data_IF_734866820044
#
_entry.id   IF_734866820044
#
_cell.length_a   1.000
_cell.length_b   1.000
_cell.length_c   1.000
_cell.angle_alpha   90.00
_cell.angle_beta   90.00
_cell.angle_gamma   90.00
#
_symmetry.space_group_name_H-M   'P 1'
#
loop_
_entity.id
_entity.type
_entity.pdbx_description
1 polymer ?
#
# COMPACT_ATOMS: atom_id res chain seq x y z
N UNK A 1 14.61 23.06 6.21
CA UNK A 1 14.44 22.53 4.40
C UNK A 1 14.48 20.99 5.13
N UNK A 2 13.18 20.54 5.16
CA UNK A 2 12.96 19.18 5.21
C UNK A 2 13.52 18.56 3.85
N UNK A 3 14.56 17.57 4.38
CA UNK A 3 15.57 16.95 3.05
C UNK A 3 14.08 15.67 3.21
N UNK A 4 13.32 15.94 2.04
CA UNK A 4 12.17 14.46 1.72
C UNK A 4 13.08 13.54 1.00
N UNK A 5 14.10 13.31 0.51
CA UNK A 5 14.64 12.91 -0.27
C UNK A 5 15.03 11.29 0.49
N UNK A 6 14.29 11.30 1.28
CA UNK A 6 14.97 9.60 2.93
C UNK A 6 14.03 8.48 2.32
N UNK A 7 14.97 7.11 2.64
CA UNK A 7 14.49 5.97 2.49
C UNK A 7 12.89 6.23 3.39
N UNK A 8 13.56 6.16 4.57
CA UNK A 8 12.33 5.81 5.60
C UNK A 8 11.09 6.82 5.40
N UNK A 9 10.98 8.14 4.64
CA UNK A 9 10.46 9.20 4.43
C UNK A 9 9.43 8.28 3.49
N UNK A 10 9.92 7.91 2.29
CA UNK A 10 9.33 7.10 1.60
C UNK A 10 8.70 5.97 1.73
N UNK A 11 9.12 5.24 2.64
CA UNK A 11 8.59 3.73 3.95
C UNK A 11 7.50 4.22 4.36
N UNK A 12 7.44 5.51 5.36
CA UNK A 12 6.16 5.73 6.04
C UNK A 12 4.94 6.52 4.66
N UNK A 13 5.38 7.02 3.85
CA UNK A 13 4.33 7.34 3.03
C UNK A 13 3.77 6.10 2.25
N UNK A 14 4.74 5.23 1.99
CA UNK A 14 4.45 4.14 1.58
C UNK A 14 3.38 2.90 2.44
N UNK A 15 3.87 3.12 3.59
CA UNK A 15 3.11 2.36 4.51
C UNK A 15 1.43 2.86 4.92
N UNK A 16 1.56 4.67 4.76
CA UNK A 16 0.33 5.27 4.90
C UNK A 16 -1.13 5.00 4.12
N UNK A 17 -0.41 4.66 2.90
CA UNK A 17 -1.47 4.27 2.04
C UNK A 17 -2.44 2.28 2.55
N UNK A 18 -1.30 1.98 2.69
CA UNK A 18 -1.80 0.28 2.83
C UNK A 18 -2.67 0.37 4.52
N UNK A 19 -1.79 1.00 5.17
CA UNK A 19 -2.25 1.23 6.81
C UNK A 19 -4.32 1.95 6.72
N UNK A 20 -4.22 2.72 6.08
CA UNK A 20 -4.92 3.89 5.16
C UNK A 20 -6.33 2.49 5.31
N UNK A 21 -6.02 1.51 4.07
CA UNK A 21 -6.48 0.64 3.18
C UNK A 21 -7.10 -0.62 4.34
N UNK A 22 -5.83 -0.80 5.79
CA UNK A 22 -6.49 -1.86 6.65
C UNK A 22 -7.41 -0.85 7.76
N UNK A 23 -7.18 0.18 7.79
CA UNK A 23 -8.21 0.50 8.75
C UNK A 23 -9.43 0.80 8.34
N UNK A 24 -9.74 1.48 7.19
CA UNK A 24 -10.90 1.60 6.65
C UNK A 24 -11.81 0.04 6.19
N UNK A 25 -10.89 -0.46 5.74
CA UNK A 25 -11.43 -2.36 5.43
C UNK A 25 -11.49 -2.88 6.64
N UNK A 26 -10.91 -2.61 8.05
CA UNK A 26 -11.37 -2.87 9.41
C UNK A 26 -12.54 -2.46 9.82
N UNK A 27 -12.89 -1.23 9.19
CA UNK A 27 -14.19 -0.17 10.07
C UNK A 27 -15.35 -0.23 8.77
N UNK A 28 -15.20 -0.96 7.63
CA UNK A 28 -16.02 -1.06 6.29
C UNK A 28 -16.21 -2.16 6.39
N UNK A 29 -15.70 -3.57 6.51
CA UNK A 29 -15.52 -4.81 6.30
C UNK A 29 -16.80 -5.30 7.33
N UNK A 30 -16.59 -4.45 8.93
CA UNK A 30 -17.18 -5.06 9.96
C UNK A 30 -19.19 -5.13 9.51
N UNK A 31 -19.17 -4.03 8.70
CA UNK A 31 -20.40 -3.27 8.17
C UNK A 31 -20.68 -4.26 7.27
N UNK A 32 -19.72 -4.57 5.86
CA UNK A 32 -20.45 -5.02 4.91
C UNK A 32 -19.79 -5.88 4.42
N UNK A 33 -19.43 -7.50 5.05
CA UNK A 33 -19.23 -8.16 3.73
C UNK A 33 -20.21 -8.85 2.86
N UNK A 34 -21.09 -7.63 2.31
CA UNK A 34 -22.28 -7.62 1.31
C UNK A 34 -21.59 -7.82 -0.37
N UNK A 35 -20.65 -6.59 0.02
CA UNK A 35 -20.22 -6.18 -1.61
C UNK A 35 -19.61 -6.62 -2.30
N UNK A 36 -18.24 -7.63 -1.74
CA UNK A 36 -17.58 -7.94 -3.14
C UNK A 36 -17.11 -9.44 -2.25
N UNK A 37 -18.07 -10.37 -2.99
CA UNK A 37 -17.30 -11.82 -2.67
C UNK A 37 -16.00 -11.98 -2.73
N UNK A 38 -14.89 -11.76 -3.28
CA UNK A 38 -13.52 -11.47 -3.09
C UNK A 38 -12.98 -10.71 -1.94
N UNK A 39 -12.45 -11.50 -0.64
CA UNK A 39 -11.82 -10.70 -0.15
C UNK A 39 -10.54 -9.47 -0.48
N UNK A 40 -10.10 -10.44 -1.21
CA UNK A 40 -9.08 -9.83 -2.10
C UNK A 40 -8.66 -8.45 -2.83
N UNK A 41 -9.86 -8.19 -3.56
CA UNK A 41 -9.83 -6.54 -4.05
C UNK A 41 -9.64 -5.40 -3.77
N UNK A 42 -9.30 -4.97 -2.71
CA UNK A 42 -9.57 -3.99 -2.04
C UNK A 42 -8.17 -3.75 -1.79
N UNK A 43 -7.47 -4.95 -1.11
CA UNK A 43 -6.09 -5.13 -1.46
C UNK A 43 -4.98 -4.68 -2.74
N UNK A 44 -5.80 -5.23 -3.66
CA UNK A 44 -5.16 -5.13 -5.32
C UNK A 44 -5.28 -3.45 -5.33
N UNK A 45 -6.42 -2.81 -5.07
CA UNK A 45 -6.55 -1.32 -5.19
C UNK A 45 -5.83 -0.70 -4.41
N UNK A 46 -5.67 -0.88 -3.27
CA UNK A 46 -4.79 0.31 -2.59
C UNK A 46 -3.08 -0.38 -2.74
N UNK A 47 -2.51 -1.61 -3.44
CA UNK A 47 -1.09 -1.96 -3.57
C UNK A 47 -1.27 -0.97 -5.22
N UNK A 48 -2.11 -1.00 -6.40
CA UNK A 48 -2.30 0.15 -7.51
C UNK A 48 -2.02 0.92 -7.06
N UNK A 49 -2.50 1.87 -6.07
CA UNK A 49 -2.70 3.23 -5.71
C UNK A 49 -1.25 3.06 -5.51
N UNK A 50 -0.42 2.36 -4.28
CA UNK A 50 0.75 2.86 -3.97
C UNK A 50 1.69 3.25 -5.22
N UNK A 51 1.72 2.02 -6.33
CA UNK A 51 2.57 2.10 -7.67
C UNK A 51 2.06 3.21 -8.51
N UNK A 52 1.00 4.18 -8.14
CA UNK A 52 0.66 5.49 -8.87
C UNK A 52 1.37 6.37 -7.81
N UNK A 53 1.58 6.17 -6.79
CA UNK A 53 2.69 7.31 -5.77
C UNK A 53 3.53 6.83 -6.04
N UNK A 54 4.49 5.85 -6.01
CA UNK A 54 5.45 5.65 -6.70
C UNK A 54 5.75 6.39 -8.16
N UNK A 55 5.29 6.08 -9.20
CA UNK A 55 5.74 6.61 -10.58
C UNK A 55 5.74 7.95 -10.36
N UNK A 56 4.68 8.78 -9.54
CA UNK A 56 4.71 10.18 -9.20
C UNK A 56 6.00 10.65 -8.74
N UNK A 57 7.35 9.94 -7.96
CA UNK A 57 7.91 10.26 -7.23
C UNK A 57 8.94 9.83 -7.53
N UNK A 58 8.98 8.58 -8.63
CA UNK A 58 10.03 8.48 -9.73
C UNK A 58 10.25 9.32 -10.91
N UNK A 59 9.07 10.26 -11.17
CA UNK A 59 9.04 11.35 -12.00
C UNK A 59 9.59 13.13 -11.34
N UNK A 60 9.51 12.48 -10.33
CA UNK A 60 9.90 13.64 -9.62
C UNK A 60 11.61 13.65 -9.25
N UNK A 61 12.20 12.59 -9.44
CA UNK A 61 13.54 12.20 -9.14
C UNK A 61 14.07 12.16 -7.53
N UNK A 62 12.84 11.49 -7.44
CA UNK A 62 13.00 11.50 -5.61
C UNK A 62 13.48 10.01 -5.60
N UNK A 63 14.53 9.53 -6.17
CA UNK A 63 14.56 7.96 -5.59
C UNK A 63 14.57 7.37 -5.12
N UNK A 64 15.36 7.62 -3.52
CA UNK A 64 15.04 7.50 -2.19
C UNK A 64 13.81 7.03 -1.43
N UNK A 65 13.45 8.04 -1.74
CA UNK A 65 11.71 7.87 -1.24
C UNK A 65 10.98 7.17 -2.18
N UNK A 66 11.06 6.62 -3.81
CA UNK A 66 10.20 6.06 -4.42
C UNK A 66 11.06 4.52 -4.08
N UNK A 67 12.47 4.06 -4.24
CA UNK A 67 12.57 2.79 -3.46
C UNK A 67 11.96 2.98 -2.12
N UNK A 68 11.83 3.44 -1.08
CA UNK A 68 10.89 3.22 0.47
C UNK A 68 9.59 2.85 -0.16
N UNK A 69 9.20 3.80 -0.99
CA UNK A 69 8.02 3.29 -1.66
C UNK A 69 7.25 1.65 -2.16
N UNK A 70 8.36 1.39 -3.10
CA UNK A 70 8.64 0.32 -3.60
C UNK A 70 8.99 -0.79 -2.20
N UNK A 71 9.84 -0.63 -1.56
CA UNK A 71 9.77 -1.89 -0.57
C UNK A 71 8.67 -1.95 0.40
N UNK A 72 7.85 -1.00 0.82
CA UNK A 72 6.50 -0.83 1.40
C UNK A 72 6.11 -1.85 0.75
N UNK A 73 5.44 -1.13 -0.87
CA UNK A 73 4.76 -1.98 -1.44
C UNK A 73 4.92 -3.31 -1.69
N UNK A 74 5.73 -4.09 -1.62
CA UNK A 74 6.52 -5.20 -2.19
C UNK A 74 6.24 -5.92 -0.76
N UNK A 75 6.43 -5.29 0.35
CA UNK A 75 6.42 -6.65 1.73
C UNK A 75 4.45 -6.36 2.03
N UNK A 76 4.01 -5.58 1.64
CA UNK A 76 2.56 -5.36 1.66
C UNK A 76 1.89 -6.15 0.99
N UNK A 77 2.60 -6.30 -0.42
CA UNK A 77 1.91 -7.28 -1.63
C UNK A 77 2.54 -9.15 -1.05
N UNK A 78 3.35 -8.80 -0.26
CA UNK A 78 3.63 -10.44 0.13
C UNK A 78 2.54 -10.71 1.43
N UNK A 79 2.62 -9.93 1.97
CA UNK A 79 1.47 -10.26 3.54
C UNK A 79 -0.07 -10.48 2.45
N UNK A 80 -0.43 -9.45 1.76
CA UNK A 80 -1.48 -9.79 1.26
C UNK A 80 -1.57 -10.92 0.54
N UNK A 81 -0.42 -11.30 -0.44
CA UNK A 81 -0.47 -13.04 -0.70
C UNK A 81 -0.27 -14.33 -0.15
N UNK A 82 0.22 -13.68 1.08
CA UNK A 82 0.36 -15.47 2.18
C UNK A 82 -0.70 -14.60 2.84
N UNK A 83 -1.07 -14.14 3.19
CA UNK A 83 -2.39 -14.53 4.16
C UNK A 83 -3.29 -14.10 3.53
N UNK A 84 -4.40 -13.67 2.34
CA UNK A 84 -5.39 -13.69 1.89
C UNK A 84 -5.07 -14.16 0.49
N UNK A 85 -4.12 -14.71 -0.09
CA UNK A 85 -4.65 -16.02 -0.89
C UNK A 85 -4.32 -17.75 -1.00
N UNK A 86 -3.22 -17.28 0.32
CA UNK A 86 -2.74 -19.29 0.82
C UNK A 86 -3.94 -19.19 1.87
N UNK A 87 -4.55 -18.72 2.14
CA UNK A 87 -5.39 -18.90 3.27
C UNK A 87 -6.79 -19.07 3.27
N UNK A 88 -7.18 -18.42 2.08
CA UNK A 88 -8.33 -18.25 1.80
C UNK A 88 -8.70 -19.11 0.49
#
# INVERSE_FOLDING_TARGET
MFNVNSIPAGLLLGCLLPGITWGVFGFILHNEAIILNKPGVPYLVAIALNLVVLRCFFKKEQEKTAGGIMMATFAFMLVVFVFIIRIG
#
